data_IF_111081235703
#
_entry.id   IF_111081235703
#
_cell.length_a   1.000
_cell.length_b   1.000
_cell.length_c   1.000
_cell.angle_alpha   90.00
_cell.angle_beta   90.00
_cell.angle_gamma   90.00
#
_symmetry.space_group_name_H-M   'P 1'
#
loop_
_entity.id
_entity.type
_entity.pdbx_description
1 polymer ?
#
# COMPACT_ATOMS: atom_id res chain seq x y z
N UNK A 1 7.22 -11.36 2.00
CA UNK A 1 7.99 -9.79 2.52
C UNK A 1 8.54 -10.54 3.82
N UNK A 2 9.60 -9.88 4.38
CA UNK A 2 10.06 -9.39 5.59
C UNK A 2 10.01 -8.65 6.32
N UNK A 3 10.10 -8.47 7.56
CA UNK A 3 9.38 -7.02 8.02
C UNK A 3 11.02 -6.70 8.82
N UNK A 4 11.48 -5.72 8.29
CA UNK A 4 13.02 -5.35 8.74
C UNK A 4 13.39 -4.11 8.75
N UNK A 5 12.49 -3.32 7.91
CA UNK A 5 12.63 -2.02 7.30
C UNK A 5 11.65 -1.09 7.67
N UNK A 6 10.10 -1.15 6.94
CA UNK A 6 8.72 -1.18 7.08
C UNK A 6 8.39 -1.50 8.09
N UNK A 7 7.33 -0.99 9.46
CA UNK A 7 6.22 -2.12 9.78
C UNK A 7 5.12 -1.65 9.06
N UNK A 8 4.74 -0.78 7.95
CA UNK A 8 3.32 -0.69 7.40
C UNK A 8 3.73 -0.60 5.72
N UNK A 9 2.84 -0.84 5.25
CA UNK A 9 2.39 -1.24 4.10
C UNK A 9 1.35 -1.04 3.02
N UNK A 10 0.80 -0.82 1.70
CA UNK A 10 -0.47 -0.55 1.30
C UNK A 10 -0.31 -2.05 0.40
N UNK A 11 -1.50 -2.68 0.46
CA UNK A 11 -1.74 -4.12 -0.33
C UNK A 11 -3.32 -3.67 -1.08
N UNK A 12 -3.28 -5.00 -1.81
CA UNK A 12 -4.58 -5.04 -2.51
C UNK A 12 -5.69 -5.89 -2.11
N UNK A 13 -5.62 -6.16 -0.77
CA UNK A 13 -6.11 -6.65 0.04
C UNK A 13 -5.40 -8.27 0.28
N UNK A 14 -4.59 -8.48 0.04
CA UNK A 14 -3.86 -10.18 0.16
C UNK A 14 -2.75 -10.09 0.15
N UNK A 15 -1.88 -10.73 1.55
CA UNK A 15 -0.46 -10.17 1.63
C UNK A 15 0.03 -12.30 2.21
N UNK A 16 1.50 -12.34 2.23
CA UNK A 16 2.51 -13.21 3.14
C UNK A 16 3.44 -12.51 3.43
N UNK A 17 3.53 -12.60 4.82
CA UNK A 17 4.77 -12.17 5.25
C UNK A 17 5.13 -13.30 6.29
N UNK A 18 7.19 -13.19 6.60
CA UNK A 18 7.78 -14.21 7.51
C UNK A 18 7.90 -12.62 8.52
N UNK A 19 7.61 -13.62 9.87
CA UNK A 19 7.75 -13.03 10.74
C UNK A 19 8.75 -13.64 12.07
N UNK A 20 8.88 -13.06 12.87
CA UNK A 20 9.82 -14.06 13.70
C UNK A 20 8.59 -14.77 14.81
N UNK A 21 9.47 -15.67 15.28
CA UNK A 21 8.37 -16.45 16.32
C UNK A 21 7.72 -15.38 17.52
N UNK A 22 6.16 -15.60 18.30
CA UNK A 22 6.41 -14.31 19.15
C UNK A 22 4.75 -14.01 18.75
N UNK A 23 4.41 -13.29 20.16
CA UNK A 23 2.96 -12.16 19.56
C UNK A 23 3.38 -11.46 18.43
N UNK A 24 2.48 -11.16 17.94
CA UNK A 24 2.53 -9.93 16.71
C UNK A 24 0.65 -9.22 16.96
N UNK A 25 1.08 -8.15 16.62
CA UNK A 25 -0.10 -7.09 16.27
C UNK A 25 0.00 -6.67 14.79
N UNK A 26 -1.58 -7.19 14.35
CA UNK A 26 -2.11 -6.18 12.89
C UNK A 26 -2.47 -5.44 13.17
N UNK A 27 -2.15 -4.13 12.24
CA UNK A 27 -3.40 -2.90 12.37
C UNK A 27 -3.90 -2.67 10.98
N UNK A 28 -4.99 -2.88 10.47
CA UNK A 28 -5.82 -2.63 9.70
C UNK A 28 -6.11 -1.33 9.17
N UNK A 29 -5.56 -0.29 8.54
CA UNK A 29 -6.74 0.74 8.17
C UNK A 29 -6.98 1.05 6.55
N UNK A 30 -8.17 1.39 6.39
CA UNK A 30 -8.94 1.48 4.45
C UNK A 30 -9.83 3.47 4.73
N UNK A 31 -8.89 4.24 4.27
CA UNK A 31 -9.42 5.62 4.39
C UNK A 31 -10.32 5.98 5.49
N UNK A 32 -10.98 6.90 5.86
CA UNK A 32 -11.86 7.34 7.12
C UNK A 32 -13.25 6.70 7.07
N UNK A 33 -13.95 6.11 5.83
CA UNK A 33 -15.51 5.43 6.09
C UNK A 33 -14.89 4.27 6.67
N UNK A 34 -13.82 3.97 7.15
CA UNK A 34 -13.67 2.11 7.39
C UNK A 34 -13.22 2.23 9.19
N UNK A 35 -14.11 1.59 9.92
CA UNK A 35 -13.56 1.73 10.90
C UNK A 35 -12.27 0.92 11.05
N UNK A 36 -10.50 1.18 11.90
CA UNK A 36 -9.44 0.31 11.62
C UNK A 36 -9.72 -0.69 12.50
N UNK A 37 -9.25 -1.85 12.17
CA UNK A 37 -9.16 -3.14 12.71
C UNK A 37 -7.81 -3.49 13.02
N UNK A 38 -8.25 -3.62 14.32
CA UNK A 38 -6.40 -4.26 15.54
C UNK A 38 -7.04 -6.27 15.20
N UNK A 39 -5.68 -7.09 15.59
CA UNK A 39 -5.87 -8.09 15.77
C UNK A 39 -4.06 -8.47 16.82
N UNK A 40 -4.41 -8.91 17.54
CA UNK A 40 -3.18 -10.21 18.26
C UNK A 40 -3.13 -11.43 17.74
N UNK A 41 -2.15 -11.95 18.00
CA UNK A 41 -2.01 -13.47 17.40
C UNK A 41 -0.60 -13.75 17.61
N UNK A 42 -0.49 -14.90 17.85
CA UNK A 42 0.69 -15.69 17.92
C UNK A 42 1.72 -16.50 16.60
N UNK A 43 2.51 -15.81 16.68
CA UNK A 43 3.26 -16.39 15.00
C UNK A 43 4.06 -17.88 15.98
N UNK A 44 3.99 -18.66 15.53
CA UNK A 44 4.44 -20.15 15.90
C UNK A 44 5.31 -20.95 14.78
N UNK A 45 6.40 -21.56 15.29
CA UNK A 45 7.56 -21.79 14.34
C UNK A 45 7.18 -22.90 13.37
N UNK A 46 7.51 -22.96 12.33
CA UNK A 46 7.03 -23.82 11.28
C UNK A 46 5.99 -23.92 10.90
N UNK A 47 4.58 -22.73 11.38
CA UNK A 47 3.54 -23.07 11.20
C UNK A 47 3.08 -22.12 9.87
N UNK A 48 1.86 -22.30 9.79
CA UNK A 48 1.40 -21.30 8.40
C UNK A 48 0.22 -19.95 9.56
N UNK A 49 0.14 -18.86 10.04
CA UNK A 49 -0.72 -18.26 10.83
C UNK A 49 -1.34 -17.54 9.57
N UNK A 50 -2.63 -18.37 9.66
CA UNK A 50 -3.84 -17.41 8.88
C UNK A 50 -4.74 -16.26 9.10
N UNK A 51 -4.66 -15.02 8.94
CA UNK A 51 -5.98 -14.46 9.51
C UNK A 51 -6.69 -13.62 8.03
N UNK A 52 -8.44 -13.53 8.26
CA UNK A 52 -8.89 -12.83 7.99
C UNK A 52 -9.47 -12.03 8.44
N UNK A 53 -9.71 -10.53 8.17
CA UNK A 53 -9.86 -9.40 8.34
C UNK A 53 -10.87 -8.72 7.66
N UNK A 54 -12.24 -8.85 8.15
CA UNK A 54 -13.24 -8.14 7.76
C UNK A 54 -13.79 -6.77 8.51
N UNK A 55 -13.74 -5.88 7.31
CA UNK A 55 -13.32 -4.32 7.95
C UNK A 55 -14.86 -3.43 7.67
N UNK A 56 -15.10 -2.48 8.63
CA UNK A 56 -16.81 -2.47 9.15
C UNK A 56 -16.69 -0.60 8.04
N UNK A 57 -17.26 -0.29 7.29
CA UNK A 57 -17.96 1.10 6.78
C UNK A 57 -18.88 1.56 7.65
N UNK A 58 -18.19 2.55 8.35
CA UNK A 58 -19.66 3.39 9.35
C UNK A 58 -19.92 4.60 8.76
N UNK A 59 -19.78 5.09 7.11
CA UNK A 59 -20.20 5.76 6.33
C UNK A 59 -20.23 5.69 4.91
N UNK A 60 -20.95 6.24 3.70
CA UNK A 60 -20.45 5.96 2.68
C UNK A 60 -21.50 7.49 1.63
N UNK A 61 -19.80 8.41 2.02
CA UNK A 61 -19.68 9.79 1.69
C UNK A 61 -20.39 9.70 -0.20
N UNK A 62 -19.74 9.02 -0.65
CA UNK A 62 -19.93 8.94 -2.09
C UNK A 62 -20.86 8.86 -2.44
N UNK A 63 -22.23 7.97 -1.24
CA UNK A 63 -23.47 7.77 -2.08
C UNK A 63 -24.27 8.86 -1.55
N UNK A 64 -23.85 9.76 -0.98
CA UNK A 64 -24.25 11.02 -1.03
C UNK A 64 -23.51 12.16 -1.47
N UNK A 65 -22.98 12.00 -2.68
CA UNK A 65 -22.35 13.24 -3.56
C UNK A 65 -20.98 13.60 -2.68
N UNK A 66 -20.28 13.18 -1.87
CA UNK A 66 -18.95 13.22 -1.33
C UNK A 66 -17.66 12.19 -1.64
N UNK A 67 -17.21 13.12 -2.68
CA UNK A 67 -15.73 12.05 -2.60
C UNK A 67 -14.63 12.26 -2.01
N UNK A 68 -14.14 11.12 -1.92
CA UNK A 68 -13.09 11.49 -1.08
C UNK A 68 -11.76 11.72 -2.31
N UNK A 69 -10.68 12.75 -1.68
CA UNK A 69 -9.56 13.13 -2.58
C UNK A 69 -8.26 13.87 -2.09
N UNK A 70 -7.29 13.43 -2.90
CA UNK A 70 -6.28 14.04 -2.50
C UNK A 70 -5.57 15.01 -3.57
N UNK A 71 -5.54 16.19 -3.86
CA UNK A 71 -4.97 16.87 -4.93
C UNK A 71 -3.84 17.34 -5.01
N UNK A 72 -2.51 17.03 -4.06
CA UNK A 72 -1.63 17.40 -4.42
C UNK A 72 -0.53 16.63 -4.26
N UNK A 73 -0.31 15.04 -4.99
CA UNK A 73 0.92 14.17 -4.56
C UNK A 73 1.77 14.31 -5.30
N UNK A 74 3.18 14.21 -5.31
CA UNK A 74 3.85 14.06 -5.26
C UNK A 74 4.50 12.51 -5.48
N UNK A 75 4.66 11.77 -6.70
CA UNK A 75 5.00 10.30 -6.13
C UNK A 75 6.52 10.34 -6.31
N UNK A 76 7.44 11.33 -6.49
CA UNK A 76 8.84 10.71 -6.54
C UNK A 76 9.30 12.24 -5.99
N UNK A 77 8.88 13.02 -5.49
CA UNK A 77 9.71 14.24 -4.59
C UNK A 77 11.13 13.75 -3.67
N UNK A 78 12.28 13.32 -4.41
CA UNK A 78 13.14 13.40 -3.34
C UNK A 78 13.37 11.75 -2.60
N UNK A 79 12.09 11.40 -2.42
CA UNK A 79 11.97 9.68 -1.86
C UNK A 79 13.10 8.67 -2.04
N UNK A 80 12.92 7.90 -0.72
CA UNK A 80 14.04 6.33 -1.28
C UNK A 80 13.35 5.58 -2.46
N UNK A 81 12.35 5.59 -2.86
CA UNK A 81 11.25 4.78 -3.50
C UNK A 81 10.91 5.47 -4.91
N UNK A 82 11.22 4.58 -5.70
CA UNK A 82 10.55 5.11 -7.19
C UNK A 82 8.48 4.43 -7.55
N UNK A 83 7.98 5.48 -7.79
CA UNK A 83 6.83 5.35 -7.58
C UNK A 83 6.14 5.19 -8.71
N UNK A 84 5.94 4.05 -9.40
CA UNK A 84 5.43 4.59 -11.31
C UNK A 84 3.37 5.06 -11.02
N UNK A 85 3.14 5.25 -12.08
CA UNK A 85 1.33 5.64 -11.68
C UNK A 85 0.80 4.93 -11.48
N UNK A 86 1.06 3.11 -11.55
CA UNK A 86 -0.08 2.33 -11.41
C UNK A 86 0.10 2.42 -9.60
N UNK A 87 1.68 2.17 -8.43
CA UNK A 87 1.53 2.46 -7.55
C UNK A 87 1.09 3.37 -6.90
N UNK A 88 0.97 4.65 -7.52
CA UNK A 88 -0.02 5.85 -7.17
C UNK A 88 -1.44 5.50 -7.01
N UNK A 89 -1.46 4.95 -8.07
CA UNK A 89 -3.09 4.19 -8.10
C UNK A 89 -3.54 2.86 -6.78
N UNK A 90 -2.42 2.22 -7.16
CA UNK A 90 -2.83 1.10 -5.90
C UNK A 90 -2.88 1.53 -4.47
N UNK A 91 -1.92 2.85 -4.32
CA UNK A 91 -1.84 3.30 -2.71
C UNK A 91 -3.06 4.26 -2.01
N UNK A 92 -3.96 4.97 -4.23
CA UNK A 92 -4.85 5.51 -3.87
C UNK A 92 -6.15 4.62 -3.27
N UNK A 93 -6.27 3.46 -3.89
CA UNK A 93 -7.16 2.34 -3.40
C UNK A 93 -7.03 2.12 -2.05
N UNK A 94 -5.98 1.56 -1.83
CA UNK A 94 -5.81 1.33 -0.59
C UNK A 94 -6.00 2.30 0.67
N UNK A 95 -6.39 3.19 0.69
CA UNK A 95 -6.22 4.80 1.17
C UNK A 95 -8.23 4.94 0.98
N UNK A 96 -8.13 4.05 0.01
CA UNK A 96 -9.87 4.28 -0.30
C UNK A 96 -10.48 6.12 -0.77
N UNK A 97 -9.57 6.28 -1.55
CA UNK A 97 -9.23 7.67 -2.34
C UNK A 97 -10.23 7.59 -3.45
N UNK A 98 -11.39 8.01 -3.73
CA UNK A 98 -11.97 8.32 -4.66
C UNK A 98 -10.93 9.14 -6.16
N UNK A 99 -10.62 10.00 -5.87
CA UNK A 99 -9.90 10.99 -6.45
C UNK A 99 -8.50 11.39 -6.41
N UNK A 100 -7.30 10.93 -6.46
CA UNK A 100 -5.92 10.96 -6.41
C UNK A 100 -5.03 11.81 -7.24
N UNK A 101 -4.60 12.97 -7.12
CA UNK A 101 -4.02 14.03 -8.66
C UNK A 101 -2.61 14.07 -8.14
N UNK A 102 -1.53 12.81 -8.94
CA UNK A 102 -0.38 13.05 -9.37
C UNK A 102 0.06 14.33 -10.23
N UNK A 103 1.05 14.65 -9.27
CA UNK A 103 1.72 16.44 -9.64
C UNK A 103 3.43 16.15 -9.96
N UNK A 104 3.64 16.46 -11.46
CA UNK A 104 5.01 16.92 -11.60
C UNK A 104 6.02 17.55 -10.48
N UNK A 105 7.02 17.56 -10.27
CA UNK A 105 7.46 18.35 -9.28
C UNK A 105 9.00 18.85 -9.91
N UNK A 106 9.26 19.81 -9.43
CA UNK A 106 10.50 20.96 -9.97
C UNK A 106 11.58 20.50 -8.44
N UNK A 107 12.28 19.71 -8.06
CA UNK A 107 12.92 19.48 -6.52
C UNK A 107 14.22 20.61 -7.09
N UNK A 108 14.36 21.65 -5.61
CA UNK A 108 15.43 22.53 -6.02
C UNK A 108 16.41 21.87 -5.80
N UNK A 109 17.00 20.91 -5.58
CA UNK A 109 17.82 19.88 -5.20
C UNK A 109 18.92 19.48 -6.25
N UNK A 110 17.93 19.27 -7.55
CA UNK A 110 18.58 18.47 -8.77
C UNK A 110 18.02 19.05 -10.11
N UNK A 111 17.65 20.48 -10.32
CA UNK A 111 17.48 20.72 -11.55
C UNK A 111 16.66 20.00 -12.75
N UNK A 112 15.94 18.68 -11.83
CA UNK A 112 15.09 17.76 -12.70
C UNK A 112 13.88 18.23 -12.47
N UNK A 113 12.77 18.12 -13.21
CA UNK A 113 11.13 18.21 -12.95
C UNK A 113 10.99 16.59 -13.25
N UNK A 114 10.83 15.80 -11.94
CA UNK A 114 10.18 14.49 -11.76
C UNK A 114 8.91 14.13 -12.33
N UNK A 115 8.79 13.20 -12.51
CA UNK A 115 7.66 12.19 -13.23
C UNK A 115 7.28 13.26 -15.02
N UNK A 116 7.84 14.13 -15.33
CA UNK A 116 7.87 14.70 -16.88
C UNK A 116 7.28 13.69 -17.91
N UNK A 117 7.92 12.42 -18.24
CA UNK A 117 7.97 11.50 -18.64
C UNK A 117 6.44 10.90 -19.18
N UNK A 118 5.64 10.96 -17.50
CA UNK A 118 4.47 10.37 -17.70
C UNK A 118 3.41 11.70 -18.06
N UNK A 119 3.91 12.49 -18.25
CA UNK A 119 2.84 13.98 -18.63
C UNK A 119 3.09 14.46 -20.41
N UNK A 120 4.46 13.63 -20.77
CA UNK A 120 4.77 13.84 -22.52
C UNK A 120 4.49 12.67 -22.73
N UNK A 121 3.78 12.48 -24.07
CA UNK A 121 3.40 11.08 -24.86
C UNK A 121 4.81 10.86 -25.89
N UNK A 122 5.96 9.96 -24.96
CA UNK A 122 6.89 9.88 -24.78
C UNK A 122 6.90 8.14 -24.13
N UNK A 123 6.77 7.24 -24.48
CA UNK A 123 6.59 5.35 -24.05
C UNK A 123 7.94 4.94 -23.85
N UNK A 124 8.49 5.59 -22.81
CA UNK A 124 10.03 4.63 -22.39
C UNK A 124 9.01 3.30 -21.59
N UNK A 125 10.32 2.15 -21.97
CA UNK A 125 9.51 0.95 -21.57
C UNK A 125 10.52 0.47 -20.09
N UNK A 126 10.74 0.19 -19.09
CA UNK A 126 11.56 -0.03 -18.22
C UNK A 126 11.05 -1.21 -17.35
N UNK A 127 12.12 -2.37 -17.55
CA UNK A 127 11.65 -3.80 -16.71
C UNK A 127 12.29 -3.65 -15.80
N UNK A 128 11.49 -3.90 -14.15
CA UNK A 128 12.68 -3.73 -13.33
C UNK A 128 11.98 -5.31 -12.73
N UNK A 129 13.23 -6.37 -12.34
CA UNK A 129 13.35 -7.51 -12.20
C UNK A 129 13.69 -7.19 -10.39
N UNK A 130 12.83 -7.41 -9.30
CA UNK A 130 13.47 -7.81 -8.07
C UNK A 130 13.84 -9.50 -7.68
N UNK A 131 15.35 -9.16 -6.74
CA UNK A 131 15.38 -10.25 -6.08
C UNK A 131 14.94 -10.65 -5.03
N UNK A 132 14.37 -12.21 -5.03
CA UNK A 132 14.13 -12.37 -3.42
C UNK A 132 15.42 -12.96 -2.77
N UNK A 133 14.86 -12.87 -1.55
CA UNK A 133 16.55 -13.03 -0.49
C UNK A 133 15.12 -14.52 0.22
N UNK A 134 16.47 -15.26 0.65
CA UNK A 134 16.15 -16.66 1.47
C UNK A 134 16.29 -16.53 2.41
N UNK A 135 15.84 -16.47 3.72
CA UNK A 135 15.73 -17.09 5.43
C UNK A 135 14.45 -17.22 5.52
N UNK A 136 14.78 -18.81 6.35
CA UNK A 136 14.42 -19.29 6.77
C UNK A 136 13.10 -18.30 8.16
N UNK A 137 11.80 -18.43 7.55
CA UNK A 137 11.13 -17.63 8.41
C UNK A 137 9.69 -18.58 8.45
N UNK A 138 8.79 -18.64 9.66
CA UNK A 138 7.14 -18.62 9.44
C UNK A 138 6.49 -17.76 9.11
N UNK A 139 5.30 -18.02 8.12
CA UNK A 139 4.73 -17.22 7.33
C UNK A 139 3.53 -17.51 7.70
N UNK A 140 2.92 -15.69 7.68
CA UNK A 140 1.50 -15.58 7.97
C UNK A 140 0.95 -14.66 6.97
N UNK A 141 -0.30 -15.21 6.47
CA UNK A 141 -0.81 -15.27 5.38
C UNK A 141 -2.48 -14.10 6.13
N UNK A 142 -2.20 -13.19 5.37
CA UNK A 142 -3.56 -12.12 5.60
C UNK A 142 -4.23 -11.85 4.61
N UNK A 143 -5.76 -12.23 5.08
CA UNK A 143 -6.70 -12.02 3.90
C UNK A 143 -7.52 -11.19 4.41
N UNK A 144 -7.90 -10.49 3.51
CA UNK A 144 -9.03 -9.17 3.54
C UNK A 144 -10.15 -9.77 2.45
N UNK A 145 -11.39 -10.46 2.96
CA UNK A 145 -12.21 -10.25 1.83
C UNK A 145 -12.53 -8.82 1.09
N UNK A 146 -11.83 -8.84 0.04
CA UNK A 146 -12.36 -7.34 -0.84
C UNK A 146 -14.15 -7.69 -0.98
N UNK A 147 -14.44 -6.42 -0.23
CA UNK A 147 -15.98 -6.44 -0.64
C UNK A 147 -15.82 -5.74 -2.39
N UNK A 148 -15.94 -6.36 -3.29
CA UNK A 148 -15.92 -6.01 -4.52
C UNK A 148 -17.18 -5.39 -4.48
N UNK A 149 -17.13 -3.72 -4.64
CA UNK A 149 -18.37 -3.11 -5.29
C UNK A 149 -18.97 -3.56 -6.30
#
# INVERSE_FOLDING_TARGET
MSVTEDYYFHTDGSFSVNMPVGEATLEVWRGFEYEPVKRTFDVRPGEWTSIEVEMSRWIDMASEGWYSGDNHIHPNYGGHYFVQPMDLRNKAQAEDLNVANGMIANYWGNSRVEDLEHFLDIHIRTTIQRPLSTTMKSTVRVTLPIFRC
#
